data_IF_246802991776
#
_entry.id   IF_246802991776
#
_cell.length_a   1.000
_cell.length_b   1.000
_cell.length_c   1.000
_cell.angle_alpha   90.00
_cell.angle_beta   90.00
_cell.angle_gamma   90.00
#
_symmetry.space_group_name_H-M   'P 1'
#
loop_
_entity.id
_entity.type
_entity.pdbx_description
1 polymer ?
#
# COMPACT_ATOMS: atom_id res chain seq x y z
N UNK A 1 -7.35 27.83 -7.10
CA UNK A 1 -7.04 27.38 -6.13
C UNK A 1 -6.42 25.80 -6.25
N UNK A 2 -7.13 24.70 -6.86
CA UNK A 2 -6.52 23.39 -7.41
C UNK A 2 -5.41 23.61 -7.98
N UNK A 3 -4.43 24.13 -8.96
CA UNK A 3 -3.56 24.21 -9.35
C UNK A 3 -2.45 24.49 -8.59
N UNK A 4 -2.33 25.70 -7.64
CA UNK A 4 -2.01 25.54 -6.65
C UNK A 4 -1.54 24.02 -6.08
N UNK A 5 -2.44 24.15 -5.22
CA UNK A 5 -2.53 22.46 -4.40
C UNK A 5 -2.03 21.31 -5.63
N UNK A 6 -2.43 21.19 -6.53
CA UNK A 6 -1.53 20.16 -7.12
C UNK A 6 -0.09 20.36 -7.66
N UNK A 7 -0.09 21.66 -7.79
CA UNK A 7 1.94 22.36 -8.14
C UNK A 7 2.56 21.86 -7.10
N UNK A 8 2.12 21.87 -5.39
CA UNK A 8 2.76 21.56 -4.63
C UNK A 8 2.79 20.38 -4.70
N UNK A 9 1.96 19.31 -4.78
CA UNK A 9 1.53 17.94 -4.61
C UNK A 9 3.29 17.24 -5.67
N UNK A 10 3.11 17.76 -6.72
CA UNK A 10 3.56 17.25 -8.06
C UNK A 10 4.92 17.69 -8.28
N UNK A 11 5.29 18.36 -7.54
CA UNK A 11 6.96 19.06 -7.32
C UNK A 11 7.77 19.05 -6.51
N UNK A 12 7.19 18.62 -5.53
CA UNK A 12 7.11 19.09 -3.72
C UNK A 12 8.01 20.59 -3.45
N UNK A 13 7.26 21.80 -3.66
CA UNK A 13 7.80 22.82 -3.62
C UNK A 13 7.53 23.61 -2.47
N UNK A 14 7.80 24.16 -1.66
CA UNK A 14 7.49 25.17 -0.61
C UNK A 14 6.40 26.07 -0.88
N UNK A 15 5.42 26.91 0.18
CA UNK A 15 4.66 27.68 -0.48
C UNK A 15 5.25 29.10 -0.87
N UNK A 16 6.70 29.45 -0.45
CA UNK A 16 7.32 30.50 -1.14
C UNK A 16 7.64 30.41 -2.38
N UNK A 17 7.53 29.22 -2.90
CA UNK A 17 7.62 28.97 -4.76
C UNK A 17 6.38 29.27 -5.19
N UNK A 18 5.28 28.97 -4.69
CA UNK A 18 3.87 29.06 -5.11
C UNK A 18 3.60 30.39 -5.16
N UNK A 19 3.75 31.41 -4.13
CA UNK A 19 3.84 32.57 -4.18
C UNK A 19 4.17 33.20 -5.54
N UNK A 20 5.13 33.32 -5.48
CA UNK A 20 6.20 33.71 -6.36
C UNK A 20 5.75 33.38 -8.11
N UNK A 21 5.48 31.69 -8.19
CA UNK A 21 5.10 31.26 -9.57
C UNK A 21 3.31 31.93 -9.33
N UNK A 22 2.54 31.78 -8.58
CA UNK A 22 0.41 32.64 -8.94
C UNK A 22 0.77 33.63 -8.25
N UNK A 23 2.07 34.43 -7.74
CA UNK A 23 1.90 36.17 -7.68
C UNK A 23 0.52 36.43 -6.60
N UNK A 24 0.67 35.45 -5.51
CA UNK A 24 0.05 35.16 -4.17
C UNK A 24 0.96 35.41 -3.19
N UNK A 25 -0.35 35.87 -1.92
CA UNK A 25 0.48 36.06 -0.43
C UNK A 25 0.58 34.81 0.06
N UNK A 26 1.26 34.44 0.77
CA UNK A 26 1.99 33.17 1.26
C UNK A 26 0.51 32.51 2.53
N UNK A 27 -0.17 33.89 2.87
CA UNK A 27 -1.47 32.96 3.36
C UNK A 27 -2.71 32.37 2.76
N UNK A 28 -2.55 33.00 1.44
CA UNK A 28 -3.50 32.78 0.04
C UNK A 28 -3.69 31.41 0.23
N UNK A 29 -2.23 31.38 -0.54
CA UNK A 29 -1.45 29.92 -1.00
C UNK A 29 -2.04 28.78 0.35
N UNK A 30 -1.68 28.91 1.60
CA UNK A 30 -1.61 28.31 2.76
C UNK A 30 -3.46 27.67 2.92
N UNK A 31 -4.23 29.23 2.64
CA UNK A 31 -5.92 28.80 2.85
C UNK A 31 -6.11 27.82 1.67
N UNK A 32 -5.97 28.20 0.27
CA UNK A 32 -6.27 27.62 -0.62
C UNK A 32 -5.71 25.67 -0.94
N UNK A 33 -4.53 25.95 -0.25
CA UNK A 33 -4.10 24.10 -0.07
C UNK A 33 -4.81 23.81 0.77
N UNK A 34 -5.23 24.37 2.30
CA UNK A 34 -6.03 23.38 2.89
C UNK A 34 -7.42 23.20 2.72
N UNK A 35 -7.96 24.25 1.51
CA UNK A 35 -9.11 23.74 1.31
C UNK A 35 -9.18 22.74 0.61
N UNK A 36 -8.38 23.09 -0.80
CA UNK A 36 -8.70 21.63 -0.88
C UNK A 36 -7.94 20.44 -0.69
N UNK A 37 -6.95 20.01 0.21
CA UNK A 37 -6.77 18.98 1.26
C UNK A 37 -7.98 18.42 1.79
N UNK A 38 -8.37 19.24 2.55
CA UNK A 38 -10.04 19.00 2.91
C UNK A 38 -10.94 18.35 2.12
N UNK A 39 -11.23 19.30 0.96
CA UNK A 39 -12.12 18.14 -0.29
C UNK A 39 -11.86 17.05 -0.74
N UNK A 40 -9.88 17.12 -1.04
CA UNK A 40 -10.06 15.60 -0.86
C UNK A 40 -10.07 14.62 0.11
N UNK A 41 -9.76 14.96 1.47
CA UNK A 41 -10.32 14.34 2.19
C UNK A 41 -11.46 13.76 2.48
N UNK A 42 -12.59 14.48 1.91
CA UNK A 42 -13.88 14.25 2.38
C UNK A 42 -14.18 13.35 0.53
N UNK A 43 -13.67 13.24 0.11
CA UNK A 43 -13.58 11.99 -1.15
C UNK A 43 -12.72 10.93 -0.73
N UNK A 44 -12.38 10.71 0.43
CA UNK A 44 -12.03 9.83 1.26
C UNK A 44 -12.76 8.09 0.72
N UNK A 45 -14.04 8.77 0.96
CA UNK A 45 -15.45 7.29 0.75
C UNK A 45 -15.50 6.67 -1.01
N UNK A 46 -14.95 7.81 -1.51
CA UNK A 46 -14.84 7.60 -3.18
C UNK A 46 -13.23 6.91 -3.47
N UNK A 47 -12.19 7.49 -2.56
CA UNK A 47 -10.81 6.91 -2.95
C UNK A 47 -10.92 5.40 -1.99
N UNK A 48 -11.36 5.07 -1.32
CA UNK A 48 -10.62 3.94 -0.52
C UNK A 48 -12.37 3.24 -0.59
N UNK A 49 -12.35 1.88 -1.17
CA UNK A 49 -13.43 1.06 -1.14
C UNK A 49 -13.69 0.11 -0.23
N UNK A 50 -14.71 -0.40 -0.05
CA UNK A 50 -15.51 -1.13 0.90
C UNK A 50 -14.77 -2.49 0.42
N UNK A 51 -14.13 -3.48 1.31
CA UNK A 51 -13.72 -5.05 1.10
C UNK A 51 -15.41 -5.45 0.48
N UNK A 52 -15.61 -5.79 -0.66
CA UNK A 52 -16.36 -6.75 -1.06
C UNK A 52 -15.77 -8.17 -1.42
N UNK A 53 -16.24 -9.11 -0.62
CA UNK A 53 -15.91 -10.54 -0.69
C UNK A 53 -16.47 -11.03 -2.37
N UNK A 54 -15.54 -11.61 -2.97
CA UNK A 54 -15.32 -12.37 -4.47
C UNK A 54 -16.36 -13.17 -3.93
N UNK A 55 -17.73 -13.44 -4.97
CA UNK A 55 -18.27 -14.66 -5.26
C UNK A 55 -17.49 -15.21 -5.96
N UNK A 56 -18.18 -16.77 -6.21
CA UNK A 56 -17.09 -18.23 -6.59
C UNK A 56 -17.44 -18.47 -7.89
N UNK A 57 -17.04 -16.88 -8.88
CA UNK A 57 -17.40 -16.71 -10.28
C UNK A 57 -16.53 -16.28 -11.01
N UNK A 58 -15.39 -15.93 -10.25
CA UNK A 58 -14.08 -15.16 -10.71
C UNK A 58 -13.47 -15.95 -11.69
N UNK A 59 -13.51 -16.20 -13.14
CA UNK A 59 -12.94 -16.92 -13.90
C UNK A 59 -11.23 -16.27 -14.14
N UNK A 60 -10.64 -15.79 -13.67
CA UNK A 60 -9.55 -15.47 -13.72
C UNK A 60 -8.68 -15.99 -13.14
N UNK A 61 -7.66 -16.92 -13.63
CA UNK A 61 -7.02 -18.08 -13.52
C UNK A 61 -6.13 -17.24 -12.36
N UNK A 62 -5.49 -16.13 -11.54
CA UNK A 62 -4.66 -15.74 -10.92
C UNK A 62 -5.37 -15.96 -9.71
N UNK A 63 -7.09 -15.63 -9.35
CA UNK A 63 -7.29 -16.00 -8.36
C UNK A 63 -8.36 -17.13 -8.09
N UNK A 64 -8.35 -17.79 -9.08
CA UNK A 64 -9.70 -19.26 -9.16
C UNK A 64 -8.78 -20.26 -8.27
N UNK A 65 -7.46 -20.25 -7.48
CA UNK A 65 -6.71 -21.40 -6.84
C UNK A 65 -6.64 -20.87 -5.51
N UNK A 66 -7.16 -19.50 -4.99
CA UNK A 66 -7.93 -19.15 -3.59
C UNK A 66 -9.40 -18.56 -3.41
N UNK A 67 -9.46 -19.30 -2.61
CA UNK A 67 -10.96 -19.25 -2.39
C UNK A 67 -11.23 -18.46 -0.72
N UNK A 68 -12.44 -17.91 -0.93
CA UNK A 68 -12.25 -16.83 0.18
C UNK A 68 -11.60 -15.75 0.39
N UNK A 69 -10.94 -15.28 -0.95
CA UNK A 69 -9.81 -14.50 -0.93
C UNK A 69 -10.60 -13.29 -1.03
N UNK A 70 -9.85 -11.81 -0.28
CA UNK A 70 -10.31 -10.97 -0.71
C UNK A 70 -9.36 -9.67 -1.17
N UNK A 71 -7.70 -9.63 -1.37
CA UNK A 71 -7.54 -9.21 -1.57
C UNK A 71 -6.12 -9.18 -1.03
N UNK A 72 -4.64 -8.06 -1.64
CA UNK A 72 -3.35 -8.05 -1.47
C UNK A 72 -3.01 -6.93 -0.22
N UNK A 73 -2.12 -7.27 0.91
CA UNK A 73 -1.08 -6.43 1.62
C UNK A 73 -0.26 -6.49 1.25
N UNK A 74 0.04 -5.14 1.22
CA UNK A 74 2.39 -5.01 1.10
C UNK A 74 2.42 -3.46 2.07
N UNK A 75 3.35 -3.37 2.67
CA UNK A 75 3.87 -2.17 2.83
C UNK A 75 4.73 -1.59 1.85
N UNK A 76 4.60 -0.03 2.07
CA UNK A 76 5.29 0.78 1.13
C UNK A 76 6.16 1.88 1.65
N UNK A 77 7.05 2.55 1.60
CA UNK A 77 7.81 3.94 1.42
C UNK A 77 7.20 4.68 0.79
N UNK A 78 7.34 5.99 1.62
CA UNK A 78 6.96 7.39 0.58
C UNK A 78 8.18 8.36 1.93
N UNK A 79 9.22 9.07 1.04
CA UNK A 79 9.80 9.97 1.19
C UNK A 79 9.02 10.71 1.66
N UNK A 80 9.53 11.41 3.35
CA UNK A 80 8.98 12.64 3.53
C UNK A 80 10.38 13.67 3.93
N UNK A 81 9.79 14.90 4.16
CA UNK A 81 10.72 16.12 5.13
C UNK A 81 9.91 16.26 6.58
N UNK A 82 10.74 16.05 7.20
CA UNK A 82 10.38 16.00 8.77
C UNK A 82 11.67 16.67 9.57
N UNK A 83 11.22 17.55 10.59
CA UNK A 83 12.73 18.15 11.83
C UNK A 83 13.34 17.08 12.06
N UNK A 84 14.36 18.04 12.36
CA UNK A 84 15.65 17.44 12.47
C UNK A 84 16.01 16.72 13.49
N UNK A 85 14.83 16.84 14.70
CA UNK A 85 14.63 15.98 16.10
C UNK A 85 13.95 14.89 16.00
N UNK A 86 12.94 14.80 14.60
CA UNK A 86 12.38 13.16 14.53
C UNK A 86 12.95 12.70 13.62
N UNK A 87 13.96 13.00 12.60
CA UNK A 87 14.66 11.86 11.41
C UNK A 87 15.03 10.88 12.29
N UNK A 88 15.58 10.65 13.40
CA UNK A 88 16.31 8.99 14.08
C UNK A 88 15.28 7.97 14.15
N UNK A 89 13.96 8.16 14.14
CA UNK A 89 12.87 7.25 14.17
C UNK A 89 12.23 7.05 12.63
N UNK A 90 12.08 7.86 11.49
CA UNK A 90 11.69 7.66 10.21
C UNK A 90 13.34 7.33 9.74
N UNK A 91 14.69 7.49 10.29
CA UNK A 91 15.33 6.87 9.15
C UNK A 91 15.82 5.06 8.97
N UNK A 92 15.76 4.99 7.74
CA UNK A 92 15.77 3.49 7.60
C UNK A 92 17.20 3.36 7.51
N UNK A 93 17.41 1.52 7.43
CA UNK A 93 18.95 0.85 7.79
C UNK A 93 19.91 1.72 6.62
N UNK A 94 19.25 2.38 5.41
CA UNK A 94 19.74 2.74 3.96
C UNK A 94 19.79 4.58 4.01
N UNK A 95 19.75 4.93 5.25
CA UNK A 95 19.43 6.40 5.43
C UNK A 95 18.92 6.97 5.00
N UNK A 96 17.96 6.73 4.43
CA UNK A 96 16.55 7.63 3.78
C UNK A 96 15.99 7.49 5.06
N UNK A 97 15.11 8.73 5.22
CA UNK A 97 14.24 9.70 6.19
C UNK A 97 12.67 8.93 5.30
N UNK A 98 11.95 8.32 5.83
CA UNK A 98 10.63 7.97 4.79
C UNK A 98 9.54 7.53 6.06
N UNK A 99 8.36 7.27 5.46
CA UNK A 99 7.29 7.00 6.46
C UNK A 99 6.96 5.37 5.68
N UNK A 100 6.41 4.74 6.52
CA UNK A 100 5.93 3.24 6.12
C UNK A 100 4.24 3.59 5.92
N UNK A 101 4.30 3.28 4.51
CA UNK A 101 2.37 3.23 4.98
C UNK A 101 1.92 1.51 4.75
N UNK A 102 1.38 1.29 5.15
CA UNK A 102 0.60 0.10 4.75
C UNK A 102 -0.97 0.00 3.84
N UNK A 103 -0.89 -0.67 2.91
CA UNK A 103 -1.35 -0.88 1.90
C UNK A 103 -2.23 -2.04 1.72
N UNK A 104 -3.88 -2.11 1.95
CA UNK A 104 -4.62 -2.86 1.01
C UNK A 104 -5.53 -3.29 0.54
N UNK A 105 -5.34 -3.67 -0.98
CA UNK A 105 -6.45 -3.52 -2.27
C UNK A 105 -6.74 -4.63 -2.51
N UNK A 106 -8.11 -4.57 -2.95
CA UNK A 106 -8.72 -5.64 -3.71
C UNK A 106 -8.38 -6.16 -4.72
N UNK A 107 -9.25 -7.50 -5.84
CA UNK A 107 -7.98 -8.00 -6.72
C UNK A 107 -8.32 -7.22 -8.09
N UNK A 108 -9.03 -5.78 -7.89
CA UNK A 108 -8.97 -4.97 -9.04
C UNK A 108 -7.70 -3.92 -8.71
N UNK A 109 -6.85 -3.76 -7.89
CA UNK A 109 -6.23 -3.02 -7.10
C UNK A 109 -6.56 -1.36 -6.50
N UNK A 110 -8.09 -1.76 -6.40
CA UNK A 110 -8.63 -0.28 -5.68
C UNK A 110 -8.27 -0.85 -4.32
N UNK A 111 -8.03 0.38 -3.49
CA UNK A 111 -7.56 0.28 -2.23
C UNK A 111 -8.68 0.34 -1.27
N UNK A 112 -8.48 -0.63 -0.51
CA UNK A 112 -9.80 -0.92 0.50
C UNK A 112 -9.30 -0.35 1.79
N UNK A 113 -8.18 -0.25 2.30
CA UNK A 113 -7.74 0.19 3.76
C UNK A 113 -6.29 0.49 2.98
N UNK A 114 -5.93 1.93 3.94
CA UNK A 114 -4.53 2.83 4.06
C UNK A 114 -4.43 2.90 5.33
N UNK A 115 -3.18 2.53 5.64
CA UNK A 115 -2.77 3.25 6.81
C UNK A 115 -1.31 4.50 6.81
N UNK A 116 -0.95 4.86 6.71
CA UNK A 116 -0.20 5.68 6.79
C UNK A 116 0.78 6.57 8.22
N UNK A 117 1.63 7.38 8.11
CA UNK A 117 2.68 7.67 9.37
C UNK A 117 2.87 6.75 10.53
N UNK A 118 3.66 5.85 10.03
CA UNK A 118 4.55 4.99 10.71
C UNK A 118 5.76 4.91 10.12
N UNK A 119 6.27 4.78 11.40
CA UNK A 119 7.62 5.22 11.51
C UNK A 119 9.01 4.46 10.28
N UNK A 120 9.82 4.94 9.76
CA UNK A 120 10.35 4.74 8.77
C UNK A 120 10.98 2.83 9.20
N UNK A 121 11.49 2.68 10.34
CA UNK A 121 12.05 1.79 11.01
C UNK A 121 11.26 0.62 11.30
N UNK A 122 9.89 0.96 11.64
CA UNK A 122 8.97 0.01 12.46
C UNK A 122 8.96 -1.56 11.24
N UNK A 123 8.46 -2.52 11.63
CA UNK A 123 8.50 -3.35 11.48
C UNK A 123 7.10 -3.93 11.02
N UNK A 124 7.14 -4.36 9.87
CA UNK A 124 5.73 -4.79 9.43
C UNK A 124 4.79 -5.71 10.10
N UNK A 125 5.29 -6.25 10.99
CA UNK A 125 4.46 -7.09 12.02
C UNK A 125 3.84 -5.89 13.12
N UNK A 126 4.08 -5.24 13.50
CA UNK A 126 4.01 -4.13 14.04
C UNK A 126 2.91 -3.08 13.54
N UNK A 127 3.44 -2.42 12.01
CA UNK A 127 2.46 -1.94 11.74
C UNK A 127 1.22 -2.38 11.27
N UNK A 128 1.13 -3.92 11.09
CA UNK A 128 -0.27 -4.76 10.81
C UNK A 128 -1.25 -4.68 12.52
N UNK A 129 -0.60 -5.33 13.48
CA UNK A 129 -1.33 -4.79 14.56
C UNK A 129 -1.72 -3.81 14.65
N UNK A 130 -1.20 -2.64 14.78
CA UNK A 130 -1.70 -1.74 14.74
C UNK A 130 -3.28 -1.27 14.09
N UNK A 131 -2.91 -1.63 12.74
CA UNK A 131 -4.10 -1.48 11.87
C UNK A 131 -5.11 -2.21 12.26
N UNK A 132 -5.10 -3.86 13.17
CA UNK A 132 -5.93 -4.64 13.10
C UNK A 132 -6.52 -4.20 14.59
N UNK A 133 -5.66 -3.30 15.68
CA UNK A 133 -6.30 -2.84 16.55
C UNK A 133 -7.16 -2.15 17.26
N UNK A 134 -7.29 -1.30 15.82
CA UNK A 134 -8.20 0.03 15.97
C UNK A 134 -9.69 -0.51 15.48
N UNK A 135 -10.42 0.68 16.35
CA UNK A 135 -11.97 0.56 16.17
C UNK A 135 -12.40 0.60 15.14
N UNK A 136 -11.92 1.25 13.82
CA UNK A 136 -11.84 1.55 12.59
C UNK A 136 -11.00 1.21 11.49
N UNK A 137 -9.86 0.24 12.23
CA UNK A 137 -8.87 -0.44 11.46
C UNK A 137 -9.26 -1.31 10.23
N UNK A 138 -8.46 -2.31 10.23
CA UNK A 138 -8.62 -3.17 8.65
C UNK A 138 -9.28 -4.51 9.22
N UNK A 139 -11.08 -4.52 8.64
CA UNK A 139 -11.51 -5.74 8.97
C UNK A 139 -11.29 -6.84 8.15
N UNK A 140 -10.98 -8.01 8.82
CA UNK A 140 -11.02 -9.31 8.12
C UNK A 140 -12.57 -10.03 8.92
N UNK A 141 -13.11 -10.12 7.50
CA UNK A 141 -14.86 -11.29 7.58
C UNK A 141 -14.35 -12.57 7.87
N UNK A 142 -15.09 -12.83 8.99
CA UNK A 142 -14.60 -14.41 9.26
C UNK A 142 -14.73 -15.82 7.90
N UNK A 143 -13.82 -16.30 7.87
CA UNK A 143 -13.89 -16.94 6.71
C UNK A 143 -12.87 -16.72 5.51
N UNK A 144 -12.52 -15.16 5.42
CA UNK A 144 -11.76 -14.59 4.27
C UNK A 144 -10.60 -14.63 4.71
N UNK A 145 -9.53 -14.09 4.03
CA UNK A 145 -8.25 -13.25 3.87
C UNK A 145 -7.79 -12.82 3.19
N UNK A 146 -6.70 -12.02 3.57
CA UNK A 146 -5.75 -11.31 2.74
C UNK A 146 -4.15 -12.13 2.34
N UNK A 147 -3.49 -12.19 1.28
CA UNK A 147 -2.15 -12.53 0.76
C UNK A 147 -1.23 -11.53 1.33
N UNK A 148 -0.23 -11.79 1.64
CA UNK A 148 0.91 -10.65 2.44
C UNK A 148 2.39 -11.26 2.16
N UNK A 149 3.27 -10.65 2.63
CA UNK A 149 4.77 -10.87 2.32
C UNK A 149 5.20 -11.87 3.24
N UNK A 150 6.11 -12.96 2.76
CA UNK A 150 7.05 -13.70 3.64
C UNK A 150 7.83 -13.03 5.19
N UNK A 151 7.45 -11.35 4.64
CA UNK A 151 8.04 -11.19 5.50
C UNK A 151 7.12 -10.93 7.22
N UNK A 152 5.83 -11.52 6.86
CA UNK A 152 4.82 -11.41 7.58
C UNK A 152 4.51 -12.27 8.54
N UNK A 153 4.29 -12.25 9.88
CA UNK A 153 4.12 -14.01 10.59
C UNK A 153 2.68 -14.04 9.98
N UNK A 154 2.33 -15.42 9.83
CA UNK A 154 1.23 -16.00 9.90
C UNK A 154 0.30 -15.78 10.82
N UNK A 155 -1.39 -15.07 10.09
CA UNK A 155 -2.14 -14.92 11.93
C UNK A 155 -3.22 -14.98 10.71
N UNK A 156 -4.46 -15.28 11.86
CA UNK A 156 -6.12 -15.66 11.11
C UNK A 156 -6.73 -14.25 10.50
N UNK A 157 -6.76 -15.15 9.08
CA UNK A 157 -7.46 -13.83 8.09
C UNK A 157 -6.41 -12.99 7.10
N UNK A 158 -5.27 -13.81 7.53
CA UNK A 158 -3.93 -13.47 6.20
C UNK A 158 -2.73 -14.74 6.19
N UNK A 159 -2.32 -14.53 5.06
CA UNK A 159 -2.00 -16.17 4.49
C UNK A 159 -0.43 -15.51 4.02
N UNK A 160 0.67 -15.81 4.31
CA UNK A 160 2.07 -15.44 3.64
C UNK A 160 2.06 -17.03 2.51
N UNK A 161 3.39 -16.57 2.02
CA UNK A 161 3.75 -17.97 0.81
C UNK A 161 4.69 -18.62 1.73
N UNK A 162 5.17 -19.89 1.38
CA UNK A 162 5.72 -21.13 2.27
C UNK A 162 7.29 -20.34 2.08
N UNK A 163 7.63 -20.47 3.59
CA UNK A 163 9.46 -20.04 3.66
C UNK A 163 10.32 -20.90 3.02
N UNK A 164 11.88 -20.55 2.72
CA UNK A 164 12.36 -21.30 2.41
C UNK A 164 11.84 -22.24 0.47
N UNK A 165 11.44 -21.71 0.08
CA UNK A 165 10.88 -22.08 -1.24
C UNK A 165 11.28 -21.23 -2.46
N UNK A 166 10.77 -20.93 -3.35
CA UNK A 166 10.90 -20.01 -4.62
C UNK A 166 9.63 -19.30 -4.54
N UNK A 167 9.66 -17.69 -4.48
CA UNK A 167 8.50 -16.81 -4.07
C UNK A 167 8.49 -16.29 -5.80
N UNK A 168 9.72 -15.05 -6.07
CA UNK A 168 9.62 -14.18 -6.92
C UNK A 168 9.00 -14.41 -8.22
N UNK A 169 8.20 -13.76 -8.63
CA UNK A 169 7.86 -13.99 -10.08
C UNK A 169 8.43 -14.42 -11.23
N UNK A 170 10.00 -13.84 -11.03
CA UNK A 170 10.78 -13.96 -11.92
C UNK A 170 11.26 -15.44 -12.28
N UNK A 171 11.32 -16.07 -11.17
CA UNK A 171 11.59 -16.96 -10.61
C UNK A 171 11.03 -18.20 -11.53
N UNK A 172 9.95 -17.68 -12.48
CA UNK A 172 8.96 -18.86 -13.15
C UNK A 172 9.04 -18.00 -14.13
N UNK A 173 9.56 -17.60 -14.66
CA UNK A 173 9.53 -17.50 -16.19
C UNK A 173 10.61 -18.36 -17.03
N UNK A 174 10.50 -18.85 -18.37
CA UNK A 174 10.78 -20.19 -18.73
C UNK A 174 10.30 -21.07 -18.60
N UNK A 175 9.96 -22.09 -19.86
CA UNK A 175 9.24 -23.50 -19.75
C UNK A 175 10.13 -24.82 -18.69
N UNK A 176 11.51 -24.48 -18.31
CA UNK A 176 12.35 -25.25 -17.36
C UNK A 176 12.08 -24.90 -16.08
N UNK A 177 11.32 -23.70 -15.41
CA UNK A 177 11.28 -23.22 -14.37
C UNK A 177 9.77 -23.67 -13.91
N UNK A 178 9.65 -24.69 -13.94
CA UNK A 178 7.70 -25.02 -13.31
C UNK A 178 8.31 -25.38 -11.92
N UNK A 179 7.03 -25.37 -11.17
CA UNK A 179 7.02 -25.63 -10.04
C UNK A 179 7.27 -27.25 -9.66
N UNK A 180 8.33 -27.49 -8.83
CA UNK A 180 8.61 -28.93 -8.43
C UNK A 180 8.17 -29.75 -7.74
N UNK A 181 7.23 -28.85 -6.45
CA UNK A 181 6.14 -29.53 -5.48
C UNK A 181 5.26 -28.24 -5.17
N UNK A 182 4.15 -28.64 -4.50
CA UNK A 182 3.06 -28.31 -4.06
C UNK A 182 3.22 -26.57 -3.35
N UNK A 183 4.42 -26.81 -2.57
CA UNK A 183 4.86 -25.53 -1.59
C UNK A 183 5.40 -24.21 -3.23
N UNK A 184 5.90 -24.63 -4.26
CA UNK A 184 6.10 -23.97 -4.90
C UNK A 184 5.46 -23.65 -5.52
N UNK A 185 4.38 -24.89 -6.00
CA UNK A 185 3.13 -24.02 -7.26
C UNK A 185 2.31 -23.18 -5.85
N UNK A 186 2.51 -23.31 -4.92
CA UNK A 186 1.48 -22.56 -3.87
C UNK A 186 1.97 -20.84 -3.78
N UNK A 187 3.46 -20.85 -4.00
CA UNK A 187 4.46 -20.16 -3.91
C UNK A 187 4.29 -19.04 -5.39
N UNK A 188 3.83 -19.81 -6.74
CA UNK A 188 3.87 -19.09 -8.26
C UNK A 188 2.37 -18.68 -7.85
N UNK A 189 1.57 -19.32 -7.46
CA UNK A 189 -0.02 -18.67 -7.52
C UNK A 189 -0.14 -17.09 -6.23
N UNK A 190 0.31 -17.55 -5.28
CA UNK A 190 0.49 -16.71 -4.07
C UNK A 190 1.51 -15.10 -4.54
N UNK A 191 2.60 -15.51 -5.24
CA UNK A 191 3.10 -14.24 -6.11
C UNK A 191 2.14 -13.67 -7.25
N UNK A 192 1.90 -14.62 -7.58
CA UNK A 192 1.28 -13.99 -9.43
C UNK A 192 -0.03 -13.12 -8.49
N UNK A 193 -0.83 -13.76 -7.55
CA UNK A 193 -2.10 -12.81 -7.03
C UNK A 193 -1.58 -11.65 -6.26
N UNK A 194 -0.63 -11.89 -5.34
CA UNK A 194 -0.33 -11.00 -4.09
C UNK A 194 0.43 -9.42 -5.63
N UNK A 195 0.67 -10.02 -6.74
CA UNK A 195 1.28 -8.41 -7.61
C UNK A 195 0.19 -7.45 -7.94
N UNK A 196 -1.09 -7.93 -7.82
CA UNK A 196 -1.68 -6.72 -7.76
C UNK A 196 -1.50 -5.52 -6.58
N UNK A 197 -1.31 -5.64 -5.26
CA UNK A 197 -0.63 -4.40 -4.63
C UNK A 197 0.45 -3.60 -5.17
N UNK A 198 1.54 -4.50 -5.44
CA UNK A 198 2.86 -4.19 -6.07
C UNK A 198 2.35 -3.37 -7.05
N UNK A 199 1.40 -3.73 -8.10
CA UNK A 199 1.36 -2.82 -9.12
C UNK A 199 0.50 -1.75 -8.60
N UNK A 200 -0.57 -2.13 -7.59
CA UNK A 200 -1.60 -0.55 -7.37
C UNK A 200 -0.44 0.24 -6.94
N UNK A 201 0.60 0.27 -5.80
CA UNK A 201 1.50 0.82 -5.71
C UNK A 201 2.93 1.31 -6.83
N UNK A 202 2.75 0.63 -7.12
CA UNK A 202 3.89 1.11 -8.73
C UNK A 202 3.23 2.03 -9.16
N UNK A 203 1.48 2.12 -9.86
CA UNK A 203 1.03 3.33 -10.52
C UNK A 203 0.86 3.92 -9.71
N UNK A 204 0.55 4.69 -8.68
CA UNK A 204 0.49 5.04 -7.48
C UNK A 204 2.11 6.03 -7.67
N UNK A 205 3.15 5.56 -7.60
CA UNK A 205 4.28 6.66 -7.52
C UNK A 205 4.51 6.49 -9.03
N UNK A 206 4.07 6.28 -10.19
CA UNK A 206 4.71 6.96 -11.39
C UNK A 206 5.86 5.77 -11.88
N UNK A 207 5.68 4.30 -11.56
CA UNK A 207 7.03 3.24 -11.71
C UNK A 207 6.77 2.62 -12.83
#
# INVERSE_FOLDING_TARGET
MVAMFLHVLAHDVKNRAIQRKFVQFGETVSRHFNLVLLAVVRLYEELIKRPVPMTNNCNDQRWKCFENYLGALDGTYIKVSIPATDRPTFRTRKEKIITNVLGVCDTKGDFVYVLVDWEGSAAHSQILRDALSWENGLQVPKGYYYLYDAGYQNAEGFVAPYRGQRYHLQEWYGGRNAPTNAKEYFNMKHSSARNVIERAFDVLKGR
#
